data_IF_779902805745
#
_entry.id   IF_779902805745
#
_cell.length_a   1.000
_cell.length_b   1.000
_cell.length_c   1.000
_cell.angle_alpha   90.00
_cell.angle_beta   90.00
_cell.angle_gamma   90.00
#
_symmetry.space_group_name_H-M   'P 1'
#
loop_
_entity.id
_entity.type
_entity.pdbx_description
1 polymer ?
#
# COMPACT_ATOMS: atom_id res chain seq x y z
N UNK A 1 -8.82 40.64 -29.43
CA UNK A 1 -10.22 39.51 -30.82
C UNK A 1 -9.90 38.46 -30.24
N UNK A 2 -9.05 37.54 -29.39
CA UNK A 2 -9.07 36.55 -28.97
C UNK A 2 -9.69 36.48 -27.14
N UNK A 3 -10.37 36.81 -26.63
CA UNK A 3 -10.72 36.97 -25.44
C UNK A 3 -12.59 36.76 -25.60
N UNK A 4 -12.93 37.14 -26.91
CA UNK A 4 -14.09 36.60 -26.96
C UNK A 4 -14.83 35.47 -28.07
N UNK A 5 -13.63 34.82 -27.90
CA UNK A 5 -13.66 33.49 -28.52
C UNK A 5 -14.10 32.65 -27.32
N UNK A 6 -14.13 32.74 -26.14
CA UNK A 6 -13.52 31.91 -25.04
C UNK A 6 -15.12 31.62 -24.36
N UNK A 7 -15.62 33.23 -24.34
CA UNK A 7 -16.96 33.10 -23.82
C UNK A 7 -18.19 32.42 -24.37
N UNK A 8 -18.61 31.67 -24.57
CA UNK A 8 -19.85 31.14 -25.25
C UNK A 8 -20.60 30.35 -24.12
N UNK A 9 -21.31 30.27 -23.95
CA UNK A 9 -22.72 29.78 -22.79
C UNK A 9 -22.91 27.97 -23.46
N UNK A 10 -22.78 27.78 -25.15
CA UNK A 10 -22.88 26.62 -25.44
C UNK A 10 -21.71 25.95 -25.47
N UNK A 11 -20.12 26.53 -25.07
CA UNK A 11 -18.94 25.56 -24.84
C UNK A 11 -18.84 25.09 -23.45
N UNK A 12 -19.62 26.16 -22.26
CA UNK A 12 -20.10 25.76 -20.92
C UNK A 12 -20.46 24.43 -20.57
N UNK A 13 -21.76 24.11 -21.22
CA UNK A 13 -22.97 23.23 -21.49
C UNK A 13 -22.30 22.38 -22.08
N UNK A 14 -21.67 21.85 -23.26
CA UNK A 14 -20.94 21.21 -23.74
C UNK A 14 -20.01 20.13 -23.10
N UNK A 15 -18.90 21.19 -22.35
CA UNK A 15 -17.98 20.86 -21.66
C UNK A 15 -18.74 20.08 -20.42
N UNK A 16 -19.61 20.38 -19.41
CA UNK A 16 -20.23 20.18 -18.38
C UNK A 16 -21.06 18.58 -18.88
N UNK A 17 -21.72 18.82 -19.72
CA UNK A 17 -22.22 17.56 -20.35
C UNK A 17 -21.18 16.45 -20.82
N UNK A 18 -20.29 16.73 -21.30
CA UNK A 18 -19.70 16.05 -21.96
C UNK A 18 -18.83 15.23 -20.96
N UNK A 19 -18.29 16.24 -19.74
CA UNK A 19 -17.50 15.67 -18.74
C UNK A 19 -18.84 14.55 -17.33
N UNK A 20 -19.40 15.45 -17.19
CA UNK A 20 -20.67 14.50 -17.08
C UNK A 20 -21.19 12.73 -17.48
N UNK A 21 -21.04 13.03 -18.73
CA UNK A 21 -20.84 11.66 -19.27
C UNK A 21 -19.34 10.42 -18.93
N UNK A 22 -18.86 11.44 -19.46
CA UNK A 22 -17.04 10.54 -18.71
C UNK A 22 -17.03 10.46 -17.68
N UNK A 23 -17.62 10.66 -17.10
CA UNK A 23 -17.96 10.80 -15.19
C UNK A 23 -18.83 9.65 -14.94
N UNK A 24 -20.07 10.06 -16.00
CA UNK A 24 -20.94 8.68 -15.77
C UNK A 24 -20.40 7.51 -15.97
N UNK A 25 -19.80 7.62 -17.14
CA UNK A 25 -18.70 6.35 -17.89
C UNK A 25 -17.90 5.58 -16.64
N UNK A 26 -17.08 6.92 -16.20
CA UNK A 26 -16.18 6.33 -15.33
C UNK A 26 -16.59 5.87 -14.07
N UNK A 27 -17.86 5.88 -13.52
CA UNK A 27 -18.44 5.07 -12.66
C UNK A 27 -19.21 3.53 -12.77
N UNK A 28 -19.30 3.13 -14.22
CA UNK A 28 -19.44 2.16 -14.66
C UNK A 28 -18.32 1.51 -14.88
N UNK A 29 -17.41 1.76 -15.05
CA UNK A 29 -15.58 1.62 -15.67
C UNK A 29 -15.07 0.21 -14.20
N UNK A 30 -15.24 -0.72 -14.52
CA UNK A 30 -15.11 -1.78 -13.65
C UNK A 30 -13.61 -1.80 -13.87
N UNK A 31 -12.59 -1.12 -12.58
CA UNK A 31 -11.54 -0.79 -12.53
C UNK A 31 -11.12 -1.93 -12.11
N UNK A 32 -11.27 -3.05 -12.88
CA UNK A 32 -9.91 -4.58 -12.58
C UNK A 32 -10.59 -5.38 -11.76
N UNK A 33 -11.53 -6.20 -12.19
CA UNK A 33 -11.54 -7.80 -11.80
C UNK A 33 -11.92 -8.36 -10.60
N UNK A 34 -12.43 -7.39 -9.82
CA UNK A 34 -12.31 -7.69 -8.07
C UNK A 34 -13.78 -7.14 -7.64
N UNK A 35 -14.68 -6.56 -9.14
CA UNK A 35 -15.77 -6.60 -8.87
C UNK A 35 -16.87 -7.79 -8.80
N UNK A 36 -17.75 -8.17 -7.94
CA UNK A 36 -18.60 -9.58 -8.33
C UNK A 36 -19.79 -8.77 -8.84
N UNK A 37 -20.19 -9.84 -10.51
CA UNK A 37 -21.30 -9.20 -10.95
C UNK A 37 -22.21 -9.22 -10.06
N UNK A 38 -23.02 -8.20 -10.25
CA UNK A 38 -24.26 -8.21 -9.72
C UNK A 38 -24.64 -7.39 -8.61
N UNK A 39 -25.51 -6.45 -8.55
CA UNK A 39 -26.10 -5.96 -7.65
C UNK A 39 -26.06 -3.89 -8.03
N UNK A 40 -27.17 -3.95 -8.50
CA UNK A 40 -27.18 -1.79 -7.86
C UNK A 40 -27.09 -1.75 -6.58
N UNK A 41 -25.77 -1.07 -6.18
CA UNK A 41 -25.65 -0.56 -4.82
C UNK A 41 -26.35 0.85 -5.21
N UNK A 42 -27.01 1.60 -4.41
CA UNK A 42 -27.91 2.45 -4.76
C UNK A 42 -26.69 3.79 -4.64
N UNK A 43 -25.83 3.69 -5.67
CA UNK A 43 -25.21 4.63 -5.69
C UNK A 43 -25.68 5.97 -5.81
N UNK A 44 -25.81 6.92 -4.57
CA UNK A 44 -26.36 7.94 -3.94
C UNK A 44 -25.89 8.97 -5.04
N UNK A 45 -26.75 9.57 -5.69
CA UNK A 45 -26.21 10.41 -7.31
C UNK A 45 -25.45 11.30 -6.27
N UNK A 46 -23.84 11.47 -6.49
CA UNK A 46 -23.46 12.31 -6.55
C UNK A 46 -23.71 13.93 -6.94
N UNK A 47 -23.98 15.14 -6.33
CA UNK A 47 -24.17 16.10 -6.19
C UNK A 47 -22.95 17.02 -6.24
N UNK A 48 -23.32 17.68 -7.13
CA UNK A 48 -21.97 18.61 -6.87
C UNK A 48 -22.84 20.35 -7.22
N UNK A 49 -22.13 20.88 -6.08
CA UNK A 49 -22.83 22.73 -6.14
C UNK A 49 -22.17 23.21 -7.51
N UNK A 50 -23.56 23.92 -7.96
CA UNK A 50 -22.60 24.38 -9.17
C UNK A 50 -21.76 25.70 -9.77
N UNK A 51 -22.18 26.47 -8.03
CA UNK A 51 -21.23 27.43 -7.87
C UNK A 51 -20.00 26.83 -8.07
N UNK A 52 -19.24 25.69 -7.37
CA UNK A 52 -17.93 25.40 -7.40
C UNK A 52 -17.83 24.89 -8.69
N UNK A 53 -18.22 24.28 -9.49
CA UNK A 53 -18.28 23.77 -10.76
C UNK A 53 -18.02 25.11 -11.74
N UNK A 54 -19.09 25.99 -11.56
CA UNK A 54 -18.53 27.13 -12.28
C UNK A 54 -17.17 28.11 -12.18
N UNK A 55 -17.13 27.81 -10.90
CA UNK A 55 -15.57 28.13 -10.14
C UNK A 55 -14.21 27.38 -10.98
N UNK A 56 -14.35 26.13 -10.81
CA UNK A 56 -13.54 25.20 -11.44
C UNK A 56 -13.31 25.48 -12.62
N UNK A 57 -14.13 25.18 -13.52
CA UNK A 57 -14.27 25.65 -15.00
C UNK A 57 -14.09 27.12 -15.38
N UNK A 58 -13.69 28.08 -14.56
CA UNK A 58 -13.43 29.43 -14.82
C UNK A 58 -11.97 29.30 -14.51
N UNK A 59 -11.27 28.68 -13.02
CA UNK A 59 -10.23 28.87 -13.03
C UNK A 59 -9.30 27.82 -14.08
N UNK A 60 -9.88 26.35 -14.95
CA UNK A 60 -9.36 26.01 -15.67
C UNK A 60 -8.97 26.79 -16.96
N UNK A 61 -9.90 27.29 -17.44
CA UNK A 61 -9.53 28.48 -18.99
C UNK A 61 -8.68 29.59 -18.16
N UNK A 62 -9.10 29.72 -17.35
CA UNK A 62 -7.62 31.20 -16.99
C UNK A 62 -6.25 30.42 -16.72
N UNK A 63 -6.02 29.05 -16.83
CA UNK A 63 -4.44 28.21 -16.33
C UNK A 63 -4.38 27.68 -17.45
N UNK A 64 -5.41 27.34 -18.36
CA UNK A 64 -5.04 26.83 -19.62
C UNK A 64 -4.50 28.15 -20.37
N UNK A 65 -5.20 29.29 -20.74
CA UNK A 65 -4.87 30.28 -21.35
C UNK A 65 -3.36 30.69 -20.95
N UNK A 66 -3.15 30.67 -19.85
CA UNK A 66 -1.70 31.23 -19.42
C UNK A 66 -1.01 30.62 -19.42
N UNK A 67 -1.26 28.87 -19.63
CA UNK A 67 0.18 27.72 -20.19
C UNK A 67 -0.01 27.76 -21.59
N UNK A 68 -0.91 28.33 -22.41
CA UNK A 68 -0.53 28.37 -23.79
C UNK A 68 0.32 29.34 -23.74
N UNK A 69 -0.10 30.38 -23.43
CA UNK A 69 0.99 32.08 -23.68
C UNK A 69 2.07 31.86 -22.91
N UNK A 70 2.76 30.71 -21.82
CA UNK A 70 4.02 30.91 -21.23
C UNK A 70 4.27 29.76 -22.11
N UNK A 71 3.82 29.01 -23.05
CA UNK A 71 4.53 27.47 -23.91
C UNK A 71 4.80 28.37 -24.88
N UNK A 72 4.26 29.62 -25.54
CA UNK A 72 4.91 30.07 -26.77
C UNK A 72 6.02 31.28 -26.55
N UNK A 73 6.54 31.48 -25.15
CA UNK A 73 7.78 32.53 -24.80
C UNK A 73 9.13 31.57 -24.27
N UNK A 74 8.51 30.39 -23.48
CA UNK A 74 9.23 29.58 -22.42
C UNK A 74 9.02 28.43 -22.22
N UNK A 75 9.78 27.22 -22.20
CA UNK A 75 9.48 25.84 -21.74
C UNK A 75 8.23 26.31 -20.74
N UNK A 76 7.16 25.14 -20.08
CA UNK A 76 6.73 25.52 -18.67
C UNK A 76 7.53 24.84 -18.00
N UNK A 77 7.89 25.42 -16.60
CA UNK A 77 8.02 24.78 -14.91
C UNK A 77 7.18 23.84 -14.55
N UNK A 78 8.31 22.92 -14.76
CA UNK A 78 7.27 21.64 -14.01
C UNK A 78 7.95 21.61 -12.61
N UNK A 79 6.83 22.04 -11.67
CA UNK A 79 7.34 21.02 -10.19
C UNK A 79 7.36 19.79 -9.48
N UNK A 80 5.75 19.25 -10.72
CA UNK A 80 6.15 17.43 -9.97
C UNK A 80 7.49 16.69 -9.90
N UNK A 81 7.83 15.98 -9.12
CA UNK A 81 8.82 15.03 -9.03
C UNK A 81 9.65 14.35 -10.12
N UNK A 82 7.72 13.75 -10.54
CA UNK A 82 7.65 12.93 -11.94
C UNK A 82 8.79 13.48 -13.27
N UNK A 83 8.47 14.68 -13.51
CA UNK A 83 9.19 15.38 -14.71
C UNK A 83 10.70 16.39 -14.39
N UNK A 84 11.34 15.86 -13.18
CA UNK A 84 11.75 16.61 -12.84
C UNK A 84 13.39 16.33 -13.81
N UNK A 85 13.74 14.86 -14.42
CA UNK A 85 14.78 15.05 -15.94
C UNK A 85 14.97 16.19 -16.62
N UNK A 86 16.24 16.45 -16.77
CA UNK A 86 16.38 16.78 -18.05
C UNK A 86 16.02 16.84 -19.00
N UNK A 87 15.18 15.69 -19.41
CA UNK A 87 14.60 15.44 -20.82
C UNK A 87 13.67 16.05 -20.80
N UNK A 88 12.63 16.30 -20.14
CA UNK A 88 11.37 17.11 -19.90
C UNK A 88 11.66 18.03 -19.62
N UNK A 89 12.79 19.15 -19.58
CA UNK A 89 13.01 20.34 -19.86
C UNK A 89 13.69 20.98 -20.88
N UNK A 90 14.05 20.10 -21.88
CA UNK A 90 14.79 20.00 -23.32
C UNK A 90 13.90 19.73 -23.99
N UNK A 91 12.64 19.24 -24.20
CA UNK A 91 11.90 18.67 -24.96
C UNK A 91 10.56 19.68 -25.02
N UNK A 92 10.69 20.77 -25.62
CA UNK A 92 9.16 21.35 -25.82
C UNK A 92 8.14 20.68 -26.00
N UNK A 93 7.63 19.85 -26.45
CA UNK A 93 6.20 18.99 -26.86
C UNK A 93 6.44 17.89 -25.26
N UNK A 94 7.47 17.66 -24.69
CA UNK A 94 7.13 16.91 -23.69
C UNK A 94 6.77 17.60 -22.63
N UNK A 95 7.56 18.88 -22.53
CA UNK A 95 7.52 20.04 -21.27
C UNK A 95 5.51 20.34 -21.09
N UNK A 96 5.41 20.51 -22.73
CA UNK A 96 3.84 21.22 -22.81
C UNK A 96 3.02 19.84 -22.22
N UNK A 97 3.16 18.67 -22.51
CA UNK A 97 2.60 17.74 -22.60
C UNK A 97 2.33 17.44 -20.87
N UNK A 98 3.47 17.60 -20.33
CA UNK A 98 3.53 17.29 -18.64
C UNK A 98 2.79 18.22 -17.94
N UNK A 99 2.81 19.43 -18.97
CA UNK A 99 2.16 20.85 -17.97
C UNK A 99 0.44 20.83 -18.40
N UNK A 100 0.34 20.17 -19.36
CA UNK A 100 -1.49 20.01 -19.84
C UNK A 100 -1.69 18.97 -18.86
N UNK A 101 -0.89 17.90 -18.46
CA UNK A 101 -1.32 16.42 -17.58
C UNK A 101 -1.66 17.20 -16.17
N UNK A 102 -0.72 17.70 -15.67
CA UNK A 102 -0.50 18.66 -14.04
C UNK A 102 -1.79 19.48 -13.98
N UNK A 103 -1.93 20.25 -15.32
CA UNK A 103 -3.47 21.42 -15.01
C UNK A 103 -4.77 20.20 -15.07
N UNK A 104 -4.83 19.03 -16.21
CA UNK A 104 -5.72 18.62 -15.96
C UNK A 104 -6.33 17.71 -14.76
N UNK A 105 -4.63 17.35 -14.29
CA UNK A 105 -4.99 16.44 -12.66
C UNK A 105 -5.14 17.27 -11.62
N UNK A 106 -5.08 18.59 -11.39
CA UNK A 106 -5.68 19.71 -10.76
C UNK A 106 -7.05 19.84 -10.62
N UNK A 107 -7.53 19.79 -12.04
CA UNK A 107 -8.65 20.29 -11.98
C UNK A 107 -9.62 18.90 -11.60
N UNK A 108 -9.24 17.80 -12.54
CA UNK A 108 -10.20 16.86 -11.89
C UNK A 108 -10.12 16.10 -10.31
N UNK A 109 -8.97 17.00 -9.52
CA UNK A 109 -9.06 16.57 -7.99
C UNK A 109 -9.54 17.71 -7.38
N UNK A 110 -9.53 18.92 -8.29
CA UNK A 110 -10.58 19.79 -7.58
C UNK A 110 -12.03 19.69 -7.44
N UNK A 111 -12.25 18.90 -8.74
CA UNK A 111 -13.78 18.13 -9.21
C UNK A 111 -14.61 17.07 -8.34
N UNK A 112 -13.39 16.74 -7.55
CA UNK A 112 -13.87 15.06 -6.81
C UNK A 112 -13.37 15.68 -5.30
N UNK A 113 -13.17 16.51 -4.94
CA UNK A 113 -13.43 17.69 -3.70
C UNK A 113 -14.40 18.23 -3.96
N UNK A 114 -14.83 19.00 -4.93
CA UNK A 114 -16.04 19.91 -4.93
C UNK A 114 -17.26 18.61 -4.79
N UNK A 115 -17.19 17.47 -4.97
CA UNK A 115 -18.43 16.38 -5.15
C UNK A 115 -19.16 16.41 -3.79
N UNK A 116 -20.49 16.34 -3.38
CA UNK A 116 -21.03 16.46 -2.31
C UNK A 116 -21.52 14.26 -2.50
N UNK A 117 -21.90 14.06 -0.86
CA UNK A 117 -21.72 13.17 -0.31
C UNK A 117 -21.44 12.87 1.13
N UNK A 118 -21.37 11.64 2.13
CA UNK A 118 -20.73 11.24 2.87
C UNK A 118 -19.54 11.45 2.69
N UNK A 119 -18.61 11.10 4.30
CA UNK A 119 -17.14 11.12 3.71
C UNK A 119 -16.53 9.43 3.20
N UNK A 120 -17.22 8.86 3.32
CA UNK A 120 -16.81 7.81 2.67
C UNK A 120 -16.89 7.35 1.00
N UNK A 121 -17.84 7.89 0.56
CA UNK A 121 -18.26 7.93 -1.13
C UNK A 121 -17.27 9.21 -1.70
N UNK A 122 -17.43 10.49 -0.68
CA UNK A 122 -16.46 11.42 -1.25
C UNK A 122 -14.80 10.92 -1.46
N UNK A 123 -14.45 10.12 -0.19
CA UNK A 123 -13.23 9.45 -0.30
C UNK A 123 -12.86 8.21 -1.49
N UNK A 124 -14.08 7.55 -1.68
CA UNK A 124 -14.02 6.65 -3.31
C UNK A 124 -14.05 7.38 -4.35
N UNK A 125 -14.27 8.43 -4.55
CA UNK A 125 -13.96 9.27 -5.42
C UNK A 125 -12.98 9.95 -5.62
N UNK A 126 -12.43 10.56 -4.87
CA UNK A 126 -11.12 11.45 -4.61
C UNK A 126 -10.03 10.12 -5.11
N UNK A 127 -10.16 8.95 -4.22
CA UNK A 127 -8.98 7.99 -4.60
C UNK A 127 -9.26 7.70 -6.26
N UNK A 128 -10.03 7.10 -6.84
CA UNK A 128 -10.33 6.33 -8.55
C UNK A 128 -10.13 7.59 -8.95
N UNK A 129 -10.19 9.48 -9.05
CA UNK A 129 -9.36 10.05 -9.75
C UNK A 129 -8.09 10.09 -9.39
N UNK A 130 -7.52 10.04 -8.05
CA UNK A 130 -6.17 10.08 -8.03
C UNK A 130 -5.61 8.69 -8.91
N UNK A 131 -5.94 7.54 -9.12
CA UNK A 131 -5.23 6.26 -9.30
C UNK A 131 -5.59 6.72 -11.19
N UNK A 132 -6.82 7.24 -11.72
CA UNK A 132 -6.57 7.33 -12.99
C UNK A 132 -5.73 8.19 -13.30
N UNK A 133 -5.35 9.33 -12.93
CA UNK A 133 -4.30 10.37 -13.02
C UNK A 133 -2.92 10.13 -12.94
N UNK A 134 -2.77 8.51 -11.77
CA UNK A 134 -1.42 8.43 -11.74
C UNK A 134 -1.28 6.91 -12.88
N UNK A 135 -2.46 6.55 -13.36
CA UNK A 135 -2.62 5.61 -14.57
C UNK A 135 -2.47 6.04 -15.91
N UNK A 136 -2.76 7.18 -15.98
CA UNK A 136 -2.97 8.32 -17.71
C UNK A 136 -1.48 8.62 -17.09
N UNK A 137 -0.62 9.20 -16.44
CA UNK A 137 0.65 9.72 -16.46
C UNK A 137 1.18 9.58 -17.87
N UNK A 138 1.56 10.80 -18.21
CA UNK A 138 2.41 10.95 -19.44
C UNK A 138 3.92 9.91 -19.23
N UNK A 139 4.87 9.78 -17.95
CA UNK A 139 5.78 9.09 -17.53
C UNK A 139 5.85 7.92 -17.88
N UNK A 140 4.25 7.17 -17.97
CA UNK A 140 3.77 5.53 -18.22
C UNK A 140 3.92 4.99 -19.88
N UNK A 141 4.09 6.06 -20.29
CA UNK A 141 3.72 5.48 -21.82
C UNK A 141 5.02 6.14 -22.53
N UNK A 142 5.97 4.92 -23.13
CA UNK A 142 7.15 5.37 -23.80
C UNK A 142 6.97 6.53 -24.53
N UNK A 143 5.50 6.80 -25.82
CA UNK A 143 4.87 7.67 -26.62
C UNK A 143 5.08 9.05 -26.00
N UNK A 144 5.19 9.10 -24.75
CA UNK A 144 5.30 10.43 -23.99
C UNK A 144 6.27 10.49 -23.06
N UNK A 145 6.96 9.48 -22.84
CA UNK A 145 8.47 9.34 -21.65
C UNK A 145 9.43 9.87 -22.42
N UNK A 146 9.62 11.51 -22.18
CA UNK A 146 10.81 11.93 -22.57
C UNK A 146 12.29 11.36 -21.99
N UNK A 147 12.00 10.59 -21.26
CA UNK A 147 13.54 10.55 -20.23
C UNK A 147 13.86 8.39 -21.20
N UNK A 148 12.71 7.97 -21.47
CA UNK A 148 12.54 6.53 -22.28
C UNK A 148 13.01 6.79 -23.20
N UNK A 149 12.58 7.78 -23.99
CA UNK A 149 12.88 8.02 -25.49
C UNK A 149 14.00 8.37 -25.73
N UNK A 150 14.91 9.26 -25.02
CA UNK A 150 16.36 9.76 -24.52
C UNK A 150 17.40 8.48 -23.77
N UNK A 151 16.86 7.79 -23.40
CA UNK A 151 17.59 6.32 -23.52
C UNK A 151 17.54 5.39 -24.32
N UNK A 152 16.14 5.31 -24.89
CA UNK A 152 16.12 4.68 -26.09
C UNK A 152 17.20 5.32 -26.97
N UNK A 153 17.27 6.41 -27.39
CA UNK A 153 18.23 6.95 -28.65
C UNK A 153 19.69 6.75 -28.02
N UNK A 154 20.11 7.30 -26.75
CA UNK A 154 21.34 7.27 -26.12
C UNK A 154 21.96 5.92 -26.27
N UNK A 155 20.92 4.78 -26.21
CA UNK A 155 21.64 3.06 -25.87
C UNK A 155 20.81 2.47 -27.50
N UNK A 156 20.91 3.30 -28.44
CA UNK A 156 20.38 2.64 -29.97
C UNK A 156 19.30 1.57 -30.04
N UNK A 157 18.44 1.67 -28.88
CA UNK A 157 17.41 0.89 -28.57
C UNK A 157 17.51 -0.16 -27.99
N UNK A 158 19.21 -0.25 -27.36
CA UNK A 158 18.97 -1.47 -26.72
C UNK A 158 18.32 -1.39 -24.95
N UNK A 159 17.79 -0.52 -24.39
CA UNK A 159 17.49 -0.37 -23.57
C UNK A 159 15.83 -0.81 -23.15
N UNK A 160 15.14 -0.43 -24.90
CA UNK A 160 14.13 -1.37 -24.78
C UNK A 160 13.58 -2.89 -25.15
N UNK A 161 14.99 -3.35 -26.06
CA UNK A 161 15.44 -4.68 -25.60
C UNK A 161 15.25 -5.13 -24.26
N UNK A 162 15.91 -4.93 -23.48
CA UNK A 162 16.06 -4.92 -22.00
C UNK A 162 14.94 -4.89 -21.34
N UNK A 163 14.05 -3.61 -21.84
CA UNK A 163 12.26 -3.74 -21.17
C UNK A 163 11.52 -4.68 -21.29
N UNK A 164 11.45 -4.98 -22.35
CA UNK A 164 10.97 -6.34 -23.34
C UNK A 164 10.82 -7.66 -22.25
N UNK A 165 12.30 -7.79 -22.74
CA UNK A 165 12.74 -9.17 -21.55
C UNK A 165 12.28 -8.98 -20.48
N UNK A 166 12.59 -8.19 -19.45
CA UNK A 166 11.97 -7.63 -18.52
C UNK A 166 10.50 -8.23 -17.61
N UNK A 167 9.86 -7.68 -18.93
CA UNK A 167 8.37 -7.32 -19.47
C UNK A 167 8.33 -9.02 -19.25
N UNK A 168 8.48 -9.79 -20.14
CA UNK A 168 8.45 -10.84 -20.37
C UNK A 168 8.81 -12.01 -19.31
N UNK A 169 9.77 -11.73 -18.30
CA UNK A 169 10.08 -12.20 -17.23
C UNK A 169 9.12 -11.99 -15.80
N UNK A 170 8.79 -10.88 -15.85
CA UNK A 170 7.56 -10.55 -14.83
C UNK A 170 6.08 -11.08 -15.31
N UNK A 171 5.47 -11.48 -16.61
CA UNK A 171 5.28 -12.04 -16.79
C UNK A 171 4.90 -13.02 -16.81
N UNK A 172 5.79 -14.13 -16.90
CA UNK A 172 6.03 -15.16 -16.54
C UNK A 172 6.36 -15.71 -15.25
N UNK A 173 6.55 -14.69 -13.96
CA UNK A 173 6.56 -14.60 -12.70
C UNK A 173 5.15 -14.80 -12.50
N UNK A 174 4.44 -13.88 -12.82
CA UNK A 174 2.97 -13.28 -12.48
C UNK A 174 2.83 -12.28 -11.81
N UNK A 175 4.00 -11.79 -11.30
CA UNK A 175 4.04 -9.74 -10.66
C UNK A 175 5.39 -9.48 -11.50
N UNK A 176 5.31 -8.29 -11.15
CA UNK A 176 6.35 -7.29 -11.25
C UNK A 176 7.65 -7.12 -10.21
N UNK A 177 8.50 -7.41 -11.05
CA UNK A 177 9.74 -7.21 -9.91
C UNK A 177 10.46 -6.14 -9.71
N UNK A 178 10.46 -5.16 -8.42
CA UNK A 178 10.99 -4.25 -8.53
C UNK A 178 12.78 -4.66 -8.42
N UNK A 179 13.14 -5.58 -8.16
CA UNK A 179 14.33 -6.21 -7.93
C UNK A 179 14.73 -7.29 -8.42
N UNK A 180 16.04 -7.66 -8.46
CA UNK A 180 16.58 -8.91 -8.97
C UNK A 180 16.16 -9.48 -7.53
N UNK A 181 15.07 -10.68 -7.86
CA UNK A 181 14.61 -11.35 -5.91
C UNK A 181 15.80 -12.85 -6.43
N UNK A 182 16.81 -13.05 -6.87
CA UNK A 182 17.58 -14.43 -7.20
C UNK A 182 19.04 -14.05 -6.79
N UNK A 183 19.32 -12.54 -5.99
CA UNK A 183 20.05 -12.06 -5.56
C UNK A 183 20.04 -12.13 -4.21
N UNK A 184 19.02 -12.94 -3.00
CA UNK A 184 18.21 -12.81 -1.90
C UNK A 184 18.31 -13.98 -1.78
N UNK A 185 18.96 -14.53 -0.34
CA UNK A 185 18.81 -16.26 -0.20
C UNK A 185 18.61 -16.05 1.72
N UNK A 186 17.08 -16.53 1.84
CA UNK A 186 16.71 -16.12 3.37
C UNK A 186 17.64 -16.92 4.22
N UNK A 187 18.21 -16.95 4.89
CA UNK A 187 19.44 -17.26 6.18
C UNK A 187 20.59 -17.61 4.90
N UNK A 188 20.83 -16.89 4.21
CA UNK A 188 22.31 -16.49 3.61
C UNK A 188 22.86 -15.13 3.81
N UNK A 189 21.65 -14.23 2.77
CA UNK A 189 22.34 -12.99 3.23
C UNK A 189 21.10 -11.71 3.31
N UNK A 190 19.97 -12.36 4.16
CA UNK A 190 18.84 -12.02 4.58
C UNK A 190 18.51 -13.00 5.70
N UNK A 191 17.70 -12.35 6.57
CA UNK A 191 17.53 -12.98 8.51
C UNK A 191 18.39 -13.92 8.46
N UNK A 192 19.99 -13.36 8.63
CA UNK A 192 20.99 -13.56 9.09
C UNK A 192 21.90 -13.70 10.49
N UNK A 193 20.82 -13.38 10.99
CA UNK A 193 21.16 -12.81 12.84
C UNK A 193 20.88 -14.64 13.31
N UNK A 194 22.30 -14.60 13.89
CA UNK A 194 22.10 -16.29 14.48
C UNK A 194 21.60 -16.48 15.60
N UNK A 195 20.62 -17.78 15.45
CA UNK A 195 19.99 -17.92 16.10
C UNK A 195 19.31 -19.30 16.34
N UNK A 196 18.35 -20.16 17.06
CA UNK A 196 17.72 -21.34 17.10
C UNK A 196 16.37 -21.19 17.19
N UNK A 197 15.61 -21.76 16.51
CA UNK A 197 14.21 -22.61 17.15
C UNK A 197 14.07 -23.21 18.22
N UNK A 198 13.65 -22.97 19.35
CA UNK A 198 13.33 -23.30 20.37
C UNK A 198 11.79 -23.99 21.22
N UNK A 199 11.16 -23.34 20.07
CA UNK A 199 9.89 -24.06 20.56
C UNK A 199 9.15 -24.43 18.53
N UNK A 200 8.20 -24.75 18.26
CA UNK A 200 7.50 -25.32 17.24
C UNK A 200 5.95 -25.35 17.31
N UNK A 201 5.44 -25.17 17.17
CA UNK A 201 3.76 -25.82 16.54
C UNK A 201 3.40 -25.95 15.35
N UNK A 202 2.08 -26.38 15.22
CA UNK A 202 1.36 -25.88 14.01
C UNK A 202 1.42 -24.82 13.09
N UNK A 203 1.53 -23.93 14.27
CA UNK A 203 1.10 -22.25 13.24
C UNK A 203 2.70 -21.54 13.73
N UNK A 204 3.66 -21.70 14.38
CA UNK A 204 4.50 -21.01 14.67
C UNK A 204 5.83 -22.10 14.71
N UNK A 205 7.14 -20.97 14.33
CA UNK A 205 8.36 -21.60 15.42
C UNK A 205 8.50 -19.92 16.12
N UNK A 206 9.09 -20.44 17.48
CA UNK A 206 9.82 -19.37 18.08
C UNK A 206 11.10 -19.48 18.19
N UNK A 207 11.87 -18.31 17.91
CA UNK A 207 13.38 -18.62 17.05
C UNK A 207 14.06 -17.40 18.90
N UNK A 208 15.17 -17.92 19.35
CA UNK A 208 15.72 -17.21 20.36
C UNK A 208 16.87 -16.69 19.54
N UNK A 209 17.47 -16.04 19.27
CA UNK A 209 18.74 -15.56 19.08
C UNK A 209 19.75 -15.25 19.98
N UNK A 210 21.17 -15.51 19.24
CA UNK A 210 22.30 -15.89 20.27
C UNK A 210 22.88 -14.59 20.65
N UNK A 211 23.00 -14.42 21.79
CA UNK A 211 23.33 -13.16 22.67
C UNK A 211 24.68 -13.16 21.97
N UNK A 212 25.05 -11.22 21.51
CA UNK A 212 25.85 -10.58 21.59
C UNK A 212 26.85 -9.59 21.94
N UNK A 213 26.60 -10.19 23.49
CA UNK A 213 27.08 -9.21 24.33
C UNK A 213 27.56 -10.01 25.62
N UNK A 214 28.26 -10.42 26.38
CA UNK A 214 28.72 -11.29 27.51
C UNK A 214 27.61 -11.14 28.74
N UNK A 215 26.86 -10.19 28.68
CA UNK A 215 25.71 -9.71 29.72
C UNK A 215 24.68 -9.91 29.30
N UNK A 216 23.41 -9.76 29.31
CA UNK A 216 22.10 -9.00 28.84
C UNK A 216 20.93 -9.32 30.16
N UNK A 217 19.77 -8.32 29.57
CA UNK A 217 19.10 -8.12 30.67
C UNK A 217 18.40 -9.12 30.93
N UNK A 218 17.99 -8.71 32.38
CA UNK A 218 17.64 -9.93 32.86
C UNK A 218 16.10 -10.50 32.79
N UNK A 219 15.19 -9.50 32.03
CA UNK A 219 13.87 -9.72 30.98
C UNK A 219 14.32 -9.67 29.72
N UNK A 220 13.80 -10.80 29.15
CA UNK A 220 13.83 -11.06 27.57
C UNK A 220 12.91 -10.26 27.12
N UNK A 221 13.35 -10.51 25.63
CA UNK A 221 12.02 -9.50 24.82
C UNK A 221 11.71 -10.53 24.03
N UNK A 222 10.38 -10.22 23.70
CA UNK A 222 9.55 -11.20 22.96
C UNK A 222 9.13 -10.73 21.50
N UNK A 223 9.51 -10.77 20.52
CA UNK A 223 8.66 -10.14 19.08
C UNK A 223 8.21 -10.73 18.58
N UNK A 224 6.52 -10.62 18.13
CA UNK A 224 5.13 -10.59 17.40
C UNK A 224 5.38 -9.92 16.02
N UNK A 225 5.61 -10.69 15.07
CA UNK A 225 5.88 -9.70 13.78
C UNK A 225 4.15 -9.96 13.32
N UNK A 226 4.04 -9.18 11.78
CA UNK A 226 2.69 -10.02 11.46
C UNK A 226 3.05 -11.29 11.10
N UNK A 227 1.38 -11.51 10.56
CA UNK A 227 1.36 -12.99 9.84
C UNK A 227 0.77 -12.78 8.23
N UNK A 228 1.27 -11.34 7.77
CA UNK A 228 0.77 -11.18 6.40
C UNK A 228 1.97 -11.50 5.18
N UNK A 229 3.04 -10.74 5.80
CA UNK A 229 4.24 -10.99 5.14
C UNK A 229 5.21 -11.85 6.29
N UNK A 230 6.32 -12.16 5.97
CA UNK A 230 7.26 -13.00 6.67
C UNK A 230 8.03 -11.88 7.54
N UNK A 231 8.37 -12.55 9.00
CA UNK A 231 9.33 -11.76 9.90
C UNK A 231 10.05 -11.27 9.56
N UNK A 232 10.95 -11.58 8.55
CA UNK A 232 12.07 -11.23 8.38
C UNK A 232 12.44 -9.67 7.64
N UNK A 233 11.17 -8.72 7.74
CA UNK A 233 11.31 -7.71 7.77
C UNK A 233 11.79 -6.90 8.89
N UNK A 234 11.88 -7.15 10.16
CA UNK A 234 13.02 -6.94 11.06
C UNK A 234 14.16 -7.58 11.23
N UNK A 235 14.65 -8.41 10.25
CA UNK A 235 16.05 -9.09 10.15
C UNK A 235 16.39 -9.28 8.88
N UNK A 236 16.74 -8.09 8.37
CA UNK A 236 16.53 -7.62 6.88
C UNK A 236 17.98 -8.07 6.20
N UNK A 237 19.42 -7.40 6.81
CA UNK A 237 20.67 -7.04 6.62
C UNK A 237 21.22 -6.68 7.70
N UNK A 238 22.66 -7.59 8.52
CA UNK A 238 23.07 -7.18 9.33
C UNK A 238 23.22 -4.91 9.57
N UNK A 239 22.75 -4.65 8.85
CA UNK A 239 23.12 -2.94 8.81
C UNK A 239 21.72 -2.28 9.16
N UNK A 240 20.92 -2.98 9.13
CA UNK A 240 19.67 -2.76 8.69
C UNK A 240 18.01 -3.75 9.66
N UNK A 241 18.85 -4.75 10.23
CA UNK A 241 18.30 -5.80 10.85
C UNK A 241 18.05 -4.83 12.32
N UNK A 242 17.00 -5.06 12.99
CA UNK A 242 15.63 -4.42 14.29
C UNK A 242 16.25 -5.82 15.23
N UNK A 243 16.57 -6.83 14.49
CA UNK A 243 16.61 -7.92 15.83
C UNK A 243 17.70 -8.18 16.01
N UNK A 244 19.05 -7.67 14.86
CA UNK A 244 20.56 -7.86 15.26
C UNK A 244 20.98 -6.78 16.62
N UNK A 245 19.98 -5.70 16.46
CA UNK A 245 20.10 -4.52 17.02
C UNK A 245 19.51 -4.72 18.42
N UNK A 246 18.95 -5.29 18.70
CA UNK A 246 18.21 -5.48 20.04
C UNK A 246 19.04 -6.63 20.55
N UNK A 247 19.79 -7.57 19.78
CA UNK A 247 20.66 -8.35 20.58
C UNK A 247 22.02 -7.77 20.80
N UNK A 248 22.40 -7.30 19.93
CA UNK A 248 23.80 -5.99 20.67
C UNK A 248 23.65 -5.13 21.51
N UNK A 249 22.63 -4.62 22.04
CA UNK A 249 22.33 -3.74 23.51
C UNK A 249 21.94 -4.49 24.58
N UNK A 250 21.91 -5.88 24.10
CA UNK A 250 22.02 -6.77 25.35
C UNK A 250 20.43 -7.48 25.50
N UNK A 251 19.55 -7.05 24.88
CA UNK A 251 18.05 -7.88 24.95
C UNK A 251 18.12 -9.44 24.30
N UNK A 252 17.65 -9.87 25.31
CA UNK A 252 17.67 -11.61 25.38
C UNK A 252 16.74 -11.83 24.52
N UNK A 253 16.71 -12.20 22.89
CA UNK A 253 15.35 -11.42 22.13
C UNK A 253 14.97 -13.37 21.62
N UNK A 254 13.76 -12.62 21.53
CA UNK A 254 12.78 -13.96 20.97
C UNK A 254 12.16 -13.20 19.63
N UNK A 255 11.66 -14.42 18.53
CA UNK A 255 10.66 -13.59 17.66
C UNK A 255 9.67 -14.86 17.07
N UNK A 256 8.38 -14.63 17.36
CA UNK A 256 7.66 -15.64 16.65
C UNK A 256 7.75 -15.44 15.26
N UNK A 257 8.63 -16.66 14.18
CA UNK A 257 8.00 -16.77 13.19
C UNK A 257 6.98 -17.85 12.43
N UNK A 258 5.67 -17.11 12.32
CA UNK A 258 4.39 -17.40 11.47
C UNK A 258 4.66 -18.72 10.31
N UNK A 259 4.30 -19.87 10.56
CA UNK A 259 3.87 -20.54 9.78
C UNK A 259 3.43 -19.89 8.34
N UNK A 260 3.57 -20.72 6.97
CA UNK A 260 2.59 -20.21 6.00
C UNK A 260 1.75 -20.99 5.86
N UNK A 261 0.13 -20.98 5.62
CA UNK A 261 -0.29 -22.03 6.06
C UNK A 261 -0.77 -22.88 4.97
N UNK A 262 -1.16 -23.86 5.21
CA UNK A 262 -1.63 -24.70 3.83
C UNK A 262 -3.03 -25.53 4.70
N UNK A 263 -3.51 -25.88 3.47
CA UNK A 263 -5.42 -26.71 3.75
C UNK A 263 -5.32 -27.72 5.02
N UNK A 264 -4.18 -27.53 5.84
CA UNK A 264 -4.11 -28.67 7.09
C UNK A 264 -4.65 -27.38 8.51
N UNK A 265 -4.57 -26.55 7.83
CA UNK A 265 -4.79 -24.69 8.77
C UNK A 265 -6.47 -24.02 8.57
N UNK A 266 -6.61 -24.82 7.43
CA UNK A 266 -8.19 -23.84 6.75
C UNK A 266 -9.02 -23.69 7.66
N UNK A 267 -9.45 -24.61 8.71
CA UNK A 267 -10.08 -24.29 10.04
C UNK A 267 -9.41 -23.20 11.40
N UNK A 268 -8.29 -22.48 10.83
CA UNK A 268 -7.85 -22.00 11.83
C UNK A 268 -8.66 -20.88 12.00
N UNK A 269 -8.88 -20.16 13.27
CA UNK A 269 -9.69 -19.02 13.86
C UNK A 269 -8.21 -17.53 14.18
N UNK A 270 -8.77 -16.58 14.69
CA UNK A 270 -8.21 -15.49 15.60
C UNK A 270 -7.86 -15.83 16.55
N UNK A 271 -8.61 -16.71 17.40
CA UNK A 271 -8.43 -17.37 18.56
C UNK A 271 -7.54 -18.13 18.49
N UNK A 272 -7.11 -19.03 17.70
CA UNK A 272 -6.09 -20.42 17.29
C UNK A 272 -5.01 -19.21 17.57
N UNK A 273 -4.81 -17.97 17.00
CA UNK A 273 -3.42 -17.39 16.68
C UNK A 273 -3.70 -16.55 18.35
N UNK A 274 -4.38 -16.31 19.04
CA UNK A 274 -4.13 -15.98 20.30
C UNK A 274 -4.05 -16.48 21.10
N UNK A 275 -4.22 -17.73 21.69
CA UNK A 275 -4.33 -18.79 22.13
C UNK A 275 -2.68 -19.81 22.40
N UNK A 276 -2.86 -20.34 20.99
CA UNK A 276 -1.72 -21.42 20.49
C UNK A 276 -0.44 -20.46 20.29
N UNK A 277 -0.44 -19.45 19.70
CA UNK A 277 0.30 -18.72 19.13
C UNK A 277 1.17 -17.81 20.37
N UNK A 278 0.28 -16.27 20.25
CA UNK A 278 0.44 -15.51 20.40
C UNK A 278 0.88 -15.49 22.35
N UNK A 279 -0.40 -15.78 22.98
CA UNK A 279 -0.17 -16.32 24.50
C UNK A 279 1.13 -17.59 24.62
N UNK A 280 0.68 -18.81 24.16
CA UNK A 280 1.71 -19.66 24.18
C UNK A 280 3.05 -19.22 23.52
N UNK A 281 3.75 -18.21 22.74
CA UNK A 281 4.78 -17.68 22.88
C UNK A 281 5.14 -17.35 23.81
N UNK A 282 4.26 -16.43 24.25
CA UNK A 282 4.75 -15.35 25.88
C UNK A 282 5.13 -16.26 27.20
N UNK A 283 3.70 -17.45 27.23
CA UNK A 283 4.69 -18.14 28.58
C UNK A 283 5.82 -19.35 27.72
N UNK A 284 6.21 -19.85 26.74
CA UNK A 284 6.94 -20.42 26.43
C UNK A 284 8.51 -19.17 26.87
N UNK A 285 8.36 -18.61 26.06
CA UNK A 285 9.84 -17.37 26.73
C UNK A 285 9.96 -16.82 27.73
N UNK A 286 8.75 -17.38 28.95
CA UNK A 286 9.01 -17.14 30.39
C UNK A 286 9.14 -19.12 31.02
N UNK A 287 8.81 -19.77 30.48
CA UNK A 287 9.31 -20.85 30.68
C UNK A 287 10.89 -21.13 30.55
N UNK A 288 11.71 -20.90 29.23
CA UNK A 288 12.49 -21.18 28.88
C UNK A 288 13.46 -19.92 29.50
N UNK A 289 13.00 -18.73 29.67
CA UNK A 289 14.25 -17.95 30.61
C UNK A 289 14.05 -17.87 32.04
N UNK A 290 13.37 -18.49 32.77
CA UNK A 290 12.51 -18.78 34.51
C UNK A 290 12.25 -16.87 34.61
N UNK A 291 12.02 -15.75 34.04
CA UNK A 291 11.91 -14.92 34.10
C UNK A 291 9.89 -14.56 34.19
N UNK A 292 9.64 -13.84 35.45
CA UNK A 292 8.34 -13.57 35.93
C UNK A 292 7.61 -12.54 34.64
N UNK A 293 8.09 -11.57 34.42
CA UNK A 293 7.94 -11.24 33.15
C UNK A 293 8.69 -10.59 31.92
N UNK A 294 8.03 -10.24 31.04
CA UNK A 294 8.87 -9.81 29.35
C UNK A 294 8.76 -9.01 29.12
N UNK A 295 9.56 -8.37 28.53
CA UNK A 295 9.03 -7.42 27.46
C UNK A 295 8.52 -7.75 26.00
N UNK A 296 7.47 -7.01 25.30
CA UNK A 296 7.06 -7.33 24.25
C UNK A 296 6.81 -6.16 23.25
N UNK A 297 6.85 -6.66 21.87
CA UNK A 297 6.54 -5.67 20.78
C UNK A 297 5.97 -6.43 19.58
N UNK A 298 5.00 -5.75 19.43
CA UNK A 298 4.21 -6.43 18.33
C UNK A 298 4.02 -5.13 17.46
N UNK A 299 4.46 -5.73 15.87
CA UNK A 299 4.30 -5.08 14.72
C UNK A 299 3.36 -5.18 13.61
N UNK A 300 2.70 -4.39 13.16
CA UNK A 300 1.97 -4.23 12.39
C UNK A 300 0.14 -5.33 12.68
N UNK A 301 -0.50 -6.32 12.65
CA UNK A 301 -1.27 -6.90 12.81
C UNK A 301 -0.82 -7.84 13.50
N UNK A 302 0.89 -8.32 13.46
CA UNK A 302 1.14 -8.85 14.91
C UNK A 302 1.06 -8.14 16.20
N UNK A 303 0.76 -6.70 16.45
CA UNK A 303 0.84 -5.85 17.38
C UNK A 303 -0.81 -5.84 17.69
N UNK A 304 -1.84 -6.30 17.38
CA UNK A 304 -3.21 -6.38 17.30
C UNK A 304 -3.30 -7.86 17.72
N UNK A 305 -2.94 -8.85 17.17
CA UNK A 305 -2.29 -10.23 17.75
C UNK A 305 -1.90 -9.88 19.19
N UNK A 306 -1.18 -8.79 19.34
CA UNK A 306 -0.28 -9.28 20.81
C UNK A 306 -1.38 -8.48 21.73
N UNK A 307 -1.98 -7.25 21.61
CA UNK A 307 -3.00 -6.71 21.77
C UNK A 307 -4.24 -7.34 22.69
N UNK A 308 -4.67 -8.17 21.33
CA UNK A 308 -6.04 -8.85 22.13
C UNK A 308 -5.62 -10.23 22.69
N UNK A 309 -4.12 -10.45 22.64
CA UNK A 309 -3.51 -11.94 23.89
C UNK A 309 -3.29 -11.22 25.36
N UNK A 310 -3.10 -9.88 25.69
CA UNK A 310 -2.42 -9.42 26.78
C UNK A 310 -4.12 -9.29 27.19
N UNK A 311 -5.33 -8.68 26.57
CA UNK A 311 -6.21 -8.36 27.13
C UNK A 311 -7.25 -9.44 27.38
N UNK A 312 -6.74 -10.63 26.65
CA UNK A 312 -7.45 -12.21 27.59
C UNK A 312 -6.57 -12.35 28.10
N UNK A 313 -5.54 -11.96 28.65
CA UNK A 313 -4.55 -13.10 29.75
C UNK A 313 -4.69 -11.63 30.97
N UNK A 314 -5.13 -10.93 30.59
CA UNK A 314 -5.50 -9.70 31.97
C UNK A 314 -7.32 -10.32 32.87
N UNK A 315 -7.76 -10.59 31.62
CA UNK A 315 -9.43 -10.97 32.11
C UNK A 315 -8.96 -12.49 32.42
N UNK A 316 -7.84 -13.41 32.64
CA UNK A 316 -7.76 -14.59 32.92
C UNK A 316 -6.50 -14.15 34.51
N UNK A 317 -6.55 -13.04 34.63
CA UNK A 317 -6.00 -11.96 35.66
C UNK A 317 -4.56 -12.72 35.92
N UNK A 318 -3.72 -12.60 34.65
CA UNK A 318 -2.29 -13.36 34.37
C UNK A 318 -1.48 -11.75 33.66
N UNK A 319 -0.64 -11.24 34.06
CA UNK A 319 0.41 -9.97 33.77
C UNK A 319 1.47 -10.48 33.49
N UNK A 320 2.00 -11.60 32.38
CA UNK A 320 3.07 -11.76 32.50
C UNK A 320 4.20 -10.66 31.78
N UNK A 321 3.56 -9.62 31.16
CA UNK A 321 4.41 -8.89 30.22
C UNK A 321 4.52 -7.35 30.99
N UNK A 322 5.68 -6.97 31.45
CA UNK A 322 6.13 -5.43 31.86
C UNK A 322 6.01 -4.36 30.87
N UNK A 323 6.16 -4.13 29.69
CA UNK A 323 6.04 -3.49 28.96
C UNK A 323 5.89 -4.04 27.42
N UNK A 324 4.48 -3.11 26.96
CA UNK A 324 4.77 -3.33 25.75
C UNK A 324 5.04 -2.10 24.77
N UNK A 325 5.16 -2.59 23.70
CA UNK A 325 5.50 -1.78 22.44
C UNK A 325 4.25 -2.05 20.63
N UNK A 326 4.36 -1.31 20.66
CA UNK A 326 3.39 -1.35 19.17
C UNK A 326 3.89 -0.44 18.13
N UNK A 327 4.34 -1.45 17.35
CA UNK A 327 5.07 -0.60 16.02
C UNK A 327 4.22 -0.76 15.34
N UNK A 328 3.74 0.50 14.38
CA UNK A 328 2.72 0.57 13.36
C UNK A 328 1.25 -0.23 13.53
N UNK A 329 0.52 -0.38 14.23
CA UNK A 329 -0.22 -0.94 14.63
C UNK A 329 -1.63 -0.13 15.04
N UNK A 330 -2.74 -0.21 14.30
CA UNK A 330 -4.13 -0.38 14.36
C UNK A 330 -4.54 -0.96 15.83
N UNK A 331 -5.43 -0.40 16.67
CA UNK A 331 -5.66 -0.55 17.58
C UNK A 331 -7.21 -0.12 18.02
N UNK A 332 -7.70 1.37 17.55
CA UNK A 332 -8.52 1.40 17.01
C UNK A 332 -9.08 1.46 15.58
N UNK A 333 -10.01 0.82 14.56
CA UNK A 333 -9.99 0.56 13.48
C UNK A 333 -11.16 1.43 12.80
N UNK A 334 -11.34 2.86 13.61
CA UNK A 334 -12.81 3.60 13.14
C UNK A 334 -12.09 4.36 12.30
N UNK A 335 -10.96 4.35 11.69
CA UNK A 335 -10.37 4.88 10.13
C UNK A 335 -8.93 4.68 9.79
N UNK A 336 -9.65 3.56 8.72
CA UNK A 336 -8.37 2.91 8.38
C UNK A 336 -8.12 3.70 7.16
N UNK A 337 -8.20 4.75 6.94
CA UNK A 337 -7.74 5.50 5.98
C UNK A 337 -8.35 5.01 4.71
N UNK A 338 -7.17 4.95 3.63
CA UNK A 338 -7.16 4.71 1.67
C UNK A 338 -7.66 2.80 2.05
N UNK A 339 -7.72 1.85 2.83
CA UNK A 339 -8.06 0.84 3.36
C UNK A 339 -9.92 0.70 3.13
N UNK A 340 -10.42 1.52 3.76
CA UNK A 340 -11.65 1.54 3.34
C UNK A 340 -12.44 1.76 2.29
N UNK A 341 -12.22 2.35 1.30
CA UNK A 341 -12.13 2.14 0.07
C UNK A 341 -12.02 0.78 -0.59
N UNK A 342 -11.38 -0.04 -0.05
CA UNK A 342 -11.56 -1.39 -1.10
C UNK A 342 -12.05 -2.92 -0.38
N UNK A 343 -12.58 -2.21 1.26
CA UNK A 343 -13.09 -2.90 2.10
C UNK A 343 -14.46 -2.55 2.31
N UNK A 344 -15.62 -3.26 1.91
CA UNK A 344 -17.14 -3.06 2.10
C UNK A 344 -17.51 -4.18 2.54
N UNK A 345 -18.82 -4.00 3.35
CA UNK A 345 -19.44 -5.21 3.78
C UNK A 345 -20.54 -6.30 3.05
N UNK A 346 -20.23 -5.85 1.77
CA UNK A 346 -20.76 -7.00 0.57
C UNK A 346 -19.12 -8.03 0.49
N UNK A 347 -18.60 -7.35 0.05
CA UNK A 347 -16.55 -7.83 -0.03
C UNK A 347 -17.05 -8.36 1.36
N UNK A 348 -16.95 -7.96 2.36
CA UNK A 348 -16.88 -9.02 4.06
C UNK A 348 -17.80 -10.54 3.62
N UNK A 349 -19.18 -10.27 3.38
CA UNK A 349 -19.66 -10.90 3.26
C UNK A 349 -19.45 -12.91 2.34
N UNK A 350 -19.30 -11.48 1.05
CA UNK A 350 -18.55 -12.65 0.12
C UNK A 350 -17.44 -13.54 0.68
N UNK A 351 -16.10 -12.77 0.88
CA UNK A 351 -15.58 -13.80 2.31
C UNK A 351 -15.86 -15.19 3.37
N UNK A 352 -17.23 -14.27 4.17
CA UNK A 352 -17.47 -14.99 4.85
C UNK A 352 -18.01 -16.36 4.22
N UNK A 353 -18.71 -16.18 3.14
CA UNK A 353 -19.88 -17.51 1.92
C UNK A 353 -18.16 -18.43 1.39
N UNK A 354 -17.40 -17.28 1.52
CA UNK A 354 -16.60 -18.30 0.86
C UNK A 354 -15.54 -19.46 1.63
N UNK A 355 -15.07 -18.51 2.19
CA UNK A 355 -14.32 -19.10 3.64
C UNK A 355 -14.67 -19.09 4.98
N UNK A 356 -16.01 -18.93 5.74
CA UNK A 356 -16.67 -18.44 6.82
C UNK A 356 -16.69 -20.22 7.29
N UNK A 357 -16.90 -21.25 6.72
CA UNK A 357 -16.73 -22.72 7.13
C UNK A 357 -15.28 -22.82 7.18
N UNK A 358 -14.14 -22.23 7.03
CA UNK A 358 -13.15 -22.82 6.64
C UNK A 358 -12.64 -22.24 5.43
N UNK A 359 -11.37 -22.57 5.10
CA UNK A 359 -10.72 -21.73 3.41
C UNK A 359 -9.24 -21.24 3.69
N UNK A 360 -9.03 -21.00 2.45
CA UNK A 360 -7.56 -20.35 2.96
C UNK A 360 -8.23 -19.05 1.98
N UNK A 361 -7.55 -18.04 2.34
CA UNK A 361 -7.14 -16.73 1.47
C UNK A 361 -5.71 -16.84 0.59
N UNK A 362 -5.50 -16.93 -0.52
CA UNK A 362 -4.43 -16.75 -1.12
C UNK A 362 -3.28 -15.37 -0.96
N UNK A 363 -2.15 -15.79 -1.00
CA UNK A 363 -1.29 -14.41 -0.67
C UNK A 363 -0.88 -13.64 -1.86
N UNK A 364 -1.97 -13.96 -3.08
CA UNK A 364 -1.83 -13.07 -4.40
C UNK A 364 -2.94 -11.94 -4.54
N UNK A 365 -4.43 -12.82 -3.36
CA UNK A 365 -5.51 -11.39 -3.50
C UNK A 365 -4.79 -10.79 -2.43
N UNK A 366 -4.63 -10.92 -1.21
CA UNK A 366 -3.54 -10.57 -0.55
C UNK A 366 -2.61 -9.22 -0.81
N UNK A 367 -1.37 -9.42 -1.73
CA UNK A 367 -0.66 -9.12 -2.82
C UNK A 367 -0.82 -7.71 -3.43
N UNK A 368 -2.87 -7.60 -3.91
CA UNK A 368 -3.08 -6.86 -4.70
C UNK A 368 -3.65 -5.92 -3.89
N UNK A 369 -4.29 -6.17 -3.18
CA UNK A 369 -4.92 -5.43 -2.19
C UNK A 369 -3.34 -4.21 -1.52
N UNK A 370 -2.39 -4.75 -1.28
CA UNK A 370 -1.54 -4.09 -0.72
C UNK A 370 -0.64 -3.04 -1.91
N UNK A 371 -0.85 -3.87 -3.23
CA UNK A 371 -0.53 -3.14 -4.16
C UNK A 371 -0.78 -1.85 -4.85
N UNK A 372 -2.37 -2.08 -4.38
CA UNK A 372 -3.12 -0.64 -4.97
C UNK A 372 -2.81 0.33 -3.80
N UNK A 373 -2.74 0.11 -2.54
CA UNK A 373 -2.49 1.24 -1.52
C UNK A 373 -0.76 1.67 -1.60
N UNK A 374 -0.30 1.39 -2.25
CA UNK A 374 1.33 1.76 -2.96
C UNK A 374 1.20 3.02 -4.20
#
# INVERSE_FOLDING_TARGET
MATQAFNNPALEQGFTETWLKAFQAFQNLDLGGMAPPTGTADATPLRFANEKLMKIQQDYVREASELWNQTLQDNPQLADRRFKGDAWGKNPMAAFTAAVYLLNARTMMSMAEAAEGDAKTRNRVRFAVEQWLAASAPSNFLAFNAEAQQKAIATQGESLAKGVKNMLQDMRQGHVSMTDESLFEVGRNVATTEGAVVFENELFQLIEYKPLTAKVHERPFLLVPPCINKFYILDLQPENSLIRYAVSQGMRTFVVSWRNPDQTLAQKTWDDYIEDAAIQAIHTVQDITGAKQINALGFCVGGTILTTALAVLAARGEKPVSAVTLLTTLVDFTDTGILDVFIDEAMVKFREMQMGKGGMLKGQDLATTFSFLR
#
